data_IF_373475885908
#
_entry.id   IF_373475885908
#
_cell.length_a   1.000
_cell.length_b   1.000
_cell.length_c   1.000
_cell.angle_alpha   90.00
_cell.angle_beta   90.00
_cell.angle_gamma   90.00
#
_symmetry.space_group_name_H-M   'P 1'
#
loop_
_entity.id
_entity.type
_entity.pdbx_description
1 polymer ?
#
# COMPACT_ATOMS: atom_id res chain seq x y z
N UNK A 1 23.74 -12.05 16.02
CA UNK A 1 23.29 -10.88 14.73
C UNK A 1 22.24 -11.91 14.00
N UNK A 2 22.48 -12.76 13.16
CA UNK A 2 21.60 -12.88 11.88
C UNK A 2 20.60 -13.75 12.41
N UNK A 3 20.60 -13.86 13.35
CA UNK A 3 18.97 -14.39 13.98
C UNK A 3 18.02 -13.16 14.11
N UNK A 4 18.91 -12.54 15.18
CA UNK A 4 17.81 -11.16 15.00
C UNK A 4 17.40 -10.41 14.00
N UNK A 5 18.37 -10.40 12.66
CA UNK A 5 18.34 -9.57 11.62
C UNK A 5 16.81 -10.36 10.69
N UNK A 6 17.54 -11.70 10.88
CA UNK A 6 16.07 -12.53 10.63
C UNK A 6 14.82 -11.99 10.46
N UNK A 7 14.50 -12.13 12.37
CA UNK A 7 13.63 -11.88 12.56
C UNK A 7 13.13 -10.04 12.83
N UNK A 8 13.77 -9.58 12.80
CA UNK A 8 13.08 -8.52 12.45
C UNK A 8 13.01 -8.16 10.69
N UNK A 9 13.86 -8.77 9.72
CA UNK A 9 13.24 -9.00 8.61
C UNK A 9 11.57 -9.95 8.41
N UNK A 10 11.72 -10.86 9.41
CA UNK A 10 10.15 -11.41 9.01
C UNK A 10 8.71 -11.00 9.54
N UNK A 11 9.07 -9.06 10.18
CA UNK A 11 7.99 -8.90 10.49
C UNK A 11 8.11 -7.05 9.77
N UNK A 12 9.23 -6.93 9.16
CA UNK A 12 9.02 -5.86 8.50
C UNK A 12 8.34 -5.81 6.95
N UNK A 13 7.05 -4.73 7.66
CA UNK A 13 6.58 -4.27 6.27
C UNK A 13 7.29 -3.16 5.71
N UNK A 14 7.08 -3.28 4.14
CA UNK A 14 7.54 -2.46 3.35
C UNK A 14 6.55 -1.85 2.40
N UNK A 15 6.17 -0.38 2.81
CA UNK A 15 4.64 0.03 2.46
C UNK A 15 5.53 0.97 0.74
N UNK A 16 4.74 1.00 0.30
CA UNK A 16 4.83 1.08 -1.13
C UNK A 16 3.84 2.20 -1.13
N UNK A 17 4.12 3.57 -1.42
CA UNK A 17 3.63 5.03 -1.66
C UNK A 17 3.84 5.86 -2.98
N UNK A 18 3.29 5.58 -4.42
CA UNK A 18 3.70 6.77 -5.21
C UNK A 18 3.16 8.01 -4.84
N UNK A 19 4.05 9.26 -5.47
CA UNK A 19 3.02 9.81 -5.28
C UNK A 19 3.43 11.23 -6.22
N UNK A 20 2.24 12.05 -6.54
CA UNK A 20 2.08 12.64 -7.59
C UNK A 20 1.68 13.95 -7.41
N UNK A 21 1.75 15.16 -6.91
CA UNK A 21 1.21 16.50 -6.31
C UNK A 21 -0.09 16.24 -5.70
N UNK A 22 0.33 15.72 -4.41
CA UNK A 22 -0.61 15.49 -3.57
C UNK A 22 0.25 16.45 -1.88
N UNK A 23 0.75 17.55 -2.47
CA UNK A 23 0.86 17.91 -1.36
C UNK A 23 -0.17 18.34 0.02
N UNK A 24 -1.19 18.57 -0.55
CA UNK A 24 -2.41 18.56 0.07
C UNK A 24 -2.91 17.32 1.16
N UNK A 25 -2.29 16.03 0.37
CA UNK A 25 -2.94 14.94 1.00
C UNK A 25 -1.99 13.75 2.06
N UNK A 26 -1.02 14.34 1.37
CA UNK A 26 0.40 13.37 1.84
C UNK A 26 0.77 13.32 3.40
N UNK A 27 0.57 14.60 3.95
CA UNK A 27 0.85 14.61 5.35
C UNK A 27 -0.11 13.75 6.53
N UNK A 28 -0.71 13.46 5.93
CA UNK A 28 -2.09 12.29 6.76
C UNK A 28 -1.98 11.34 5.91
N UNK A 29 -1.63 10.86 5.15
CA UNK A 29 -1.13 9.94 4.61
C UNK A 29 -0.15 8.78 5.51
N UNK A 30 1.24 9.96 5.61
CA UNK A 30 2.42 9.89 6.26
C UNK A 30 1.88 9.60 7.67
N UNK A 31 1.34 10.51 8.69
CA UNK A 31 0.79 10.80 9.47
C UNK A 31 -0.12 9.22 9.97
N UNK A 32 -0.47 8.86 9.04
CA UNK A 32 -1.70 7.44 9.38
C UNK A 32 -0.62 6.00 9.37
N UNK A 33 0.24 6.23 8.79
CA UNK A 33 1.74 5.19 8.66
C UNK A 33 2.23 5.34 9.96
N UNK A 34 2.52 6.51 10.88
CA UNK A 34 3.67 6.70 11.73
C UNK A 34 2.63 6.35 13.05
N UNK A 35 1.28 6.53 12.58
CA UNK A 35 0.48 5.90 13.60
C UNK A 35 -0.17 4.41 13.77
N UNK A 36 1.01 3.61 13.13
CA UNK A 36 0.26 2.89 13.22
C UNK A 36 0.84 1.70 14.53
N UNK A 37 0.03 0.60 14.80
CA UNK A 37 0.39 -0.27 16.54
C UNK A 37 1.82 -0.67 15.96
N UNK A 38 1.83 -1.75 15.01
CA UNK A 38 3.14 -1.89 14.28
C UNK A 38 4.02 -1.10 14.25
N UNK A 39 5.25 -1.44 15.02
CA UNK A 39 6.06 -0.35 14.76
C UNK A 39 7.53 -0.78 13.45
N UNK A 40 7.15 -2.23 13.21
CA UNK A 40 8.83 -3.02 12.57
C UNK A 40 8.02 -2.33 10.76
N UNK A 41 7.73 -0.69 10.59
CA UNK A 41 7.71 -1.00 8.97
C UNK A 41 8.89 -0.09 8.52
N UNK A 42 8.81 0.31 6.96
CA UNK A 42 9.52 1.25 6.14
C UNK A 42 8.21 2.30 5.50
N UNK A 43 9.09 3.06 5.16
CA UNK A 43 7.47 3.72 4.17
C UNK A 43 8.29 4.49 3.08
N UNK A 44 7.89 3.78 1.93
CA UNK A 44 9.07 4.23 0.66
C UNK A 44 8.08 5.12 0.01
N UNK A 45 8.39 6.16 0.28
CA UNK A 45 7.55 7.00 -0.82
C UNK A 45 8.46 7.55 -2.18
N UNK A 46 7.76 7.62 -3.15
CA UNK A 46 8.69 7.94 -4.81
C UNK A 46 7.40 9.15 -5.61
N UNK A 47 8.37 10.34 -5.06
CA UNK A 47 7.37 11.29 -5.98
C UNK A 47 7.80 11.34 -7.47
N UNK A 48 6.45 11.21 -8.19
CA UNK A 48 7.10 10.96 -9.50
C UNK A 48 7.29 12.42 -10.45
N UNK A 49 7.98 13.08 -9.76
CA UNK A 49 8.14 14.55 -10.34
C UNK A 49 7.14 15.52 -10.04
N UNK A 50 6.43 15.64 -9.01
CA UNK A 50 6.00 16.87 -8.52
C UNK A 50 5.97 17.95 -8.90
N UNK A 51 5.12 18.80 -9.08
CA UNK A 51 5.67 20.55 -9.16
C UNK A 51 4.88 21.23 -8.46
N UNK A 52 4.02 20.92 -7.25
CA UNK A 52 3.39 21.19 -6.17
C UNK A 52 4.63 21.19 -4.92
N UNK A 53 3.94 21.71 -3.71
CA UNK A 53 5.03 21.59 -2.86
C UNK A 53 5.14 19.97 -2.17
N UNK A 54 4.59 19.08 -2.83
CA UNK A 54 4.78 17.47 -2.32
C UNK A 54 6.29 16.95 -1.31
N UNK A 55 7.31 17.34 -2.14
CA UNK A 55 8.92 16.90 -1.70
C UNK A 55 9.17 17.77 -0.14
N UNK A 56 8.30 19.50 -0.70
CA UNK A 56 8.33 20.37 0.92
C UNK A 56 7.63 19.61 2.24
N UNK A 57 6.50 18.92 2.10
CA UNK A 57 5.43 18.22 2.73
C UNK A 57 6.54 17.52 3.50
N UNK A 58 6.74 16.34 2.82
CA UNK A 58 7.31 15.20 3.19
C UNK A 58 8.75 15.15 3.94
N UNK A 59 9.19 16.61 3.24
CA UNK A 59 11.06 16.82 4.09
C UNK A 59 10.48 16.92 5.51
N UNK A 60 9.45 17.72 6.00
CA UNK A 60 9.05 17.61 7.34
C UNK A 60 9.18 16.72 8.82
N UNK A 61 8.52 15.47 7.80
CA UNK A 61 9.23 14.16 8.73
C UNK A 61 10.38 13.68 8.95
N UNK A 62 11.08 13.34 10.27
CA UNK A 62 12.53 13.19 10.38
C UNK A 62 12.29 11.62 10.83
N UNK A 63 11.31 10.83 10.37
CA UNK A 63 11.63 9.72 11.15
C UNK A 63 12.52 8.81 10.13
N UNK A 64 13.24 7.91 10.57
CA UNK A 64 14.35 7.12 9.55
C UNK A 64 13.53 6.05 9.10
N UNK A 65 12.18 5.85 8.90
CA UNK A 65 11.70 4.77 8.94
C UNK A 65 11.18 5.19 7.53
N UNK A 66 11.13 6.37 7.24
CA UNK A 66 10.56 7.06 5.74
C UNK A 66 11.40 7.20 5.12
N UNK A 67 11.55 6.63 3.94
CA UNK A 67 12.48 6.74 2.47
C UNK A 67 11.59 7.40 1.37
N UNK A 68 11.87 8.66 1.26
CA UNK A 68 12.03 9.56 0.01
C UNK A 68 12.85 9.62 -1.09
N UNK A 69 12.24 9.23 -2.41
CA UNK A 69 12.95 9.37 -3.26
C UNK A 69 12.39 9.95 -4.73
N UNK A 70 12.56 10.60 -5.48
CA UNK A 70 12.16 11.59 -6.81
C UNK A 70 12.33 10.74 -7.93
N UNK A 71 11.55 10.97 -8.82
CA UNK A 71 12.21 10.73 -10.31
C UNK A 71 12.17 12.08 -11.24
N UNK A 72 13.19 11.84 -12.23
CA UNK A 72 13.93 13.08 -12.21
C UNK A 72 12.73 13.57 -13.54
N UNK A 73 11.86 12.80 -13.89
CA UNK A 73 10.53 13.49 -15.14
C UNK A 73 9.38 12.46 -14.17
N UNK A 74 8.17 12.89 -14.73
CA UNK A 74 7.29 12.26 -14.84
C UNK A 74 7.41 10.64 -15.77
N UNK A 75 6.64 9.37 -15.04
CA UNK A 75 7.12 8.53 -15.44
C UNK A 75 5.76 7.37 -15.38
N UNK A 76 4.89 8.41 -15.02
CA UNK A 76 3.34 7.29 -14.10
C UNK A 76 3.24 6.44 -12.94
N UNK A 77 2.22 6.25 -12.35
CA UNK A 77 2.08 5.86 -11.17
C UNK A 77 2.76 4.11 -11.11
N UNK A 78 2.74 3.60 -12.36
CA UNK A 78 3.20 2.50 -13.06
C UNK A 78 4.56 2.34 -12.79
N UNK A 79 5.21 2.99 -13.23
CA UNK A 79 6.94 2.97 -12.77
C UNK A 79 7.36 3.49 -11.51
N UNK A 80 6.68 4.19 -11.14
CA UNK A 80 6.78 5.04 -9.89
C UNK A 80 6.74 3.65 -8.83
N UNK A 81 5.75 3.49 -8.98
CA UNK A 81 5.26 1.80 -7.48
C UNK A 81 6.42 0.86 -8.26
N UNK A 82 6.89 0.57 -9.17
CA UNK A 82 7.91 -0.30 -9.62
C UNK A 82 9.41 -0.21 -8.75
N UNK A 83 9.77 1.21 -8.92
CA UNK A 83 10.76 2.04 -8.37
C UNK A 83 10.91 1.63 -6.91
N UNK A 84 9.91 1.93 -6.25
CA UNK A 84 9.81 1.61 -4.72
C UNK A 84 9.53 0.07 -4.22
N UNK A 85 8.66 -0.47 -5.32
CA UNK A 85 8.92 -1.96 -4.87
C UNK A 85 10.52 -2.62 -4.79
N UNK A 86 11.16 -2.12 -6.02
CA UNK A 86 12.74 -2.42 -6.16
C UNK A 86 13.67 -2.24 -4.69
N UNK A 87 13.22 -1.14 -4.16
CA UNK A 87 13.60 -0.49 -2.75
C UNK A 87 13.33 -1.29 -1.64
N UNK A 88 12.02 -2.21 -1.48
CA UNK A 88 11.76 -2.86 -0.31
C UNK A 88 12.47 -3.75 -0.11
N UNK A 89 12.33 -3.77 1.38
CA UNK A 89 13.50 -4.89 2.22
C UNK A 89 12.63 -6.04 3.07
N UNK A 90 11.27 -5.60 3.19
CA UNK A 90 10.59 -6.22 4.12
C UNK A 90 10.34 -6.85 3.71
N UNK A 91 9.71 -8.44 4.39
CA UNK A 91 9.30 -9.72 4.12
C UNK A 91 7.71 -9.46 3.21
N UNK A 92 6.91 -8.29 3.79
CA UNK A 92 5.67 -7.84 3.68
C UNK A 92 5.36 -6.72 3.10
N UNK A 93 4.88 -6.94 1.59
CA UNK A 93 4.76 -5.75 1.17
C UNK A 93 3.19 -5.21 1.09
N UNK A 94 2.98 -4.03 1.83
CA UNK A 94 1.54 -3.03 1.11
C UNK A 94 1.93 -1.93 0.64
N UNK A 95 0.42 -1.53 0.12
CA UNK A 95 0.36 0.02 -0.61
C UNK A 95 -0.86 1.10 -0.11
N UNK A 96 -0.14 2.15 0.00
CA UNK A 96 -0.97 3.43 0.26
C UNK A 96 -1.13 4.05 -0.62
N UNK A 97 -1.88 4.68 -1.20
CA UNK A 97 -2.06 5.93 -2.26
C UNK A 97 -1.82 7.26 -1.26
N UNK A 98 -0.73 8.19 -2.01
CA UNK A 98 -0.16 9.49 -0.99
C UNK A 98 -1.77 10.43 -1.02
N UNK A 99 -2.99 10.05 -0.86
CA UNK A 99 -4.44 10.64 -0.55
C UNK A 99 -5.14 9.66 0.19
N UNK A 100 -4.55 8.54 0.26
CA UNK A 100 -5.90 7.34 1.56
C UNK A 100 -5.34 7.55 2.70
N UNK A 101 -6.14 7.24 3.75
CA UNK A 101 -5.61 6.80 4.95
C UNK A 101 -5.74 5.32 5.63
N UNK A 102 -4.71 5.05 6.50
CA UNK A 102 -4.76 4.16 7.32
C UNK A 102 -5.38 3.91 8.67
N UNK A 103 -5.88 2.95 9.45
CA UNK A 103 -6.37 3.36 10.49
C UNK A 103 -5.10 2.30 11.94
N UNK A 104 -4.99 2.58 12.95
CA UNK A 104 -3.94 2.73 12.95
C UNK A 104 -3.47 1.32 13.43
N UNK A 105 -4.37 0.14 13.90
CA UNK A 105 -4.39 -1.05 13.79
C UNK A 105 -4.09 -2.28 12.63
N UNK A 106 -4.02 -1.30 11.48
CA UNK A 106 -4.13 -1.69 10.05
C UNK A 106 -3.16 -3.15 9.41
N UNK A 107 -1.62 -2.80 9.83
CA UNK A 107 -0.90 -3.30 9.84
C UNK A 107 -0.29 -4.36 10.72
N UNK A 108 -0.84 -4.57 12.25
CA UNK A 108 -0.74 -5.68 13.18
C UNK A 108 -2.11 -6.16 12.51
N UNK A 109 -3.13 -5.94 12.01
CA UNK A 109 -4.28 -6.81 12.53
C UNK A 109 -4.11 -7.78 11.19
N UNK A 110 -3.36 -7.32 9.97
CA UNK A 110 -3.35 -7.72 8.71
C UNK A 110 -2.50 -8.54 8.74
N UNK A 111 -0.94 -8.54 9.43
CA UNK A 111 0.01 -9.24 9.48
C UNK A 111 -0.31 -10.37 10.30
N UNK A 112 -1.02 -10.21 11.57
CA UNK A 112 -1.64 -11.83 12.36
C UNK A 112 -2.39 -12.05 11.58
N UNK A 113 -3.59 -11.80 11.10
CA UNK A 113 -3.97 -12.58 9.95
C UNK A 113 -3.68 -13.51 9.15
N UNK A 114 -2.39 -13.01 8.59
CA UNK A 114 -1.46 -13.76 7.55
C UNK A 114 -0.80 -14.93 8.24
N UNK A 115 -0.37 -14.20 9.09
CA UNK A 115 0.51 -15.41 10.16
C UNK A 115 -0.01 -16.88 10.64
N UNK A 116 -1.36 -16.28 11.26
CA UNK A 116 -2.24 -17.14 12.13
C UNK A 116 -2.86 -18.31 11.21
N UNK A 117 -2.84 -17.80 9.88
CA UNK A 117 -3.81 -18.68 9.16
C UNK A 117 -2.73 -18.86 8.11
N UNK A 118 -1.22 -18.30 7.86
CA UNK A 118 -0.55 -19.19 6.89
C UNK A 118 -0.87 -18.65 5.24
N UNK A 119 -1.49 -17.26 5.57
CA UNK A 119 -1.97 -17.15 4.15
C UNK A 119 -0.42 -15.74 3.57
N UNK A 120 -0.53 -15.44 2.02
CA UNK A 120 0.66 -15.45 1.46
C UNK A 120 0.42 -14.02 0.60
N UNK A 121 -1.01 -13.35 0.65
CA UNK A 121 -1.74 -12.53 0.17
C UNK A 121 -3.36 -11.96 0.63
N UNK A 122 -3.63 -10.72 1.18
CA UNK A 122 -4.21 -10.69 1.87
C UNK A 122 -5.14 -9.47 1.48
N UNK A 123 -6.77 -9.04 1.88
CA UNK A 123 -7.15 -7.39 1.90
C UNK A 123 -8.19 -7.56 2.66
N UNK A 124 -8.24 -5.94 2.87
CA UNK A 124 -9.29 -6.11 3.94
C UNK A 124 -10.66 -4.97 3.39
N UNK A 125 -11.54 -4.76 4.29
CA UNK A 125 -12.38 -3.55 3.56
C UNK A 125 -11.86 -2.35 4.11
N UNK A 126 -13.00 -1.24 3.26
CA UNK A 126 -12.10 0.32 3.74
C UNK A 126 -13.59 1.12 3.49
N UNK A 127 -13.50 2.30 4.42
CA UNK A 127 -14.68 3.44 3.68
C UNK A 127 -13.90 4.10 2.95
N UNK A 128 -14.80 5.18 2.41
CA UNK A 128 -15.10 6.33 1.62
C UNK A 128 -15.15 7.57 2.41
N UNK A 129 -13.94 8.33 2.11
CA UNK A 129 -14.32 9.86 2.82
C UNK A 129 -13.77 10.75 1.63
N UNK A 130 -14.41 12.10 1.81
CA UNK A 130 -14.63 13.14 0.88
C UNK A 130 -12.99 13.74 1.06
N UNK A 131 -12.62 14.91 0.48
CA UNK A 131 -11.35 15.62 0.07
C UNK A 131 -11.33 16.40 1.43
N UNK A 132 -11.97 16.40 2.59
CA UNK A 132 -11.53 16.67 4.03
C UNK A 132 -11.73 16.16 4.91
N UNK A 133 -11.79 14.58 4.55
CA UNK A 133 -11.26 13.16 5.46
C UNK A 133 -12.28 13.09 6.26
N UNK A 134 -13.72 13.43 5.23
CA UNK A 134 -14.99 13.04 6.08
C UNK A 134 -15.62 12.17 5.56
N UNK A 135 -16.13 11.07 6.35
CA UNK A 135 -16.80 10.27 6.09
C UNK A 135 -18.15 10.18 5.38
N UNK A 136 -18.01 9.50 3.95
CA UNK A 136 -18.93 9.73 3.29
C UNK A 136 -20.04 7.97 3.53
N UNK A 137 -19.84 7.33 4.67
CA UNK A 137 -21.00 6.14 5.06
C UNK A 137 -20.96 5.14 4.72
N UNK A 138 -19.69 5.20 3.15
CA UNK A 138 -20.10 4.18 2.29
C UNK A 138 -18.94 3.11 2.87
N UNK A 139 -19.08 2.03 2.79
CA UNK A 139 -18.47 0.89 3.32
C UNK A 139 -18.19 0.05 1.80
N UNK A 140 -17.01 -0.07 1.70
CA UNK A 140 -16.92 -1.23 0.57
C UNK A 140 -16.00 -2.67 0.67
N UNK A 141 -16.46 -3.85 0.87
CA UNK A 141 -15.96 -4.79 1.15
C UNK A 141 -15.93 -6.39 -0.35
N UNK A 142 -15.60 -7.48 -0.28
CA UNK A 142 -15.67 -8.28 -1.30
C UNK A 142 -15.85 -9.68 -0.87
N UNK A 143 -15.69 -10.81 -1.41
CA UNK A 143 -15.28 -12.21 -1.08
C UNK A 143 -14.94 -12.84 -0.32
N UNK A 144 -14.71 -13.26 0.87
CA UNK A 144 -14.14 -13.97 1.38
C UNK A 144 -12.61 -14.50 0.61
N UNK A 145 -13.18 -14.73 -0.03
CA UNK A 145 -11.71 -15.31 -1.54
C UNK A 145 -11.62 -15.11 -2.37
N UNK A 146 -10.88 -14.30 -2.58
CA UNK A 146 -10.48 -13.80 -4.40
C UNK A 146 -9.59 -14.65 -5.05
N UNK A 147 -10.75 -15.42 -5.67
CA UNK A 147 -9.67 -16.66 -6.39
C UNK A 147 -9.49 -16.00 -7.83
N UNK A 148 -8.05 -16.24 -9.08
CA UNK A 148 -7.33 -16.02 -9.90
C UNK A 148 -8.95 -15.49 -10.70
N UNK A 149 -9.75 -16.41 -11.09
CA UNK A 149 -10.86 -16.06 -11.99
C UNK A 149 -12.04 -14.97 -11.41
N UNK A 150 -11.96 -14.93 -10.25
CA UNK A 150 -12.78 -13.60 -9.57
C UNK A 150 -11.76 -12.02 -9.90
N UNK A 151 -10.76 -12.21 -9.53
CA UNK A 151 -9.78 -11.55 -9.56
C UNK A 151 -9.41 -11.05 -10.92
N UNK A 152 -9.36 -11.59 -12.16
CA UNK A 152 -9.84 -11.08 -13.48
C UNK A 152 -10.74 -10.71 -13.90
N UNK A 153 -11.97 -11.03 -13.28
CA UNK A 153 -13.65 -10.38 -13.31
C UNK A 153 -14.06 -9.21 -13.08
N UNK A 154 -13.55 -9.30 -11.76
CA UNK A 154 -13.61 -7.77 -10.91
C UNK A 154 -12.85 -7.39 -10.04
N UNK A 155 -11.75 -7.74 -10.18
CA UNK A 155 -10.58 -6.96 -8.90
C UNK A 155 -11.16 -6.29 -8.02
N UNK A 156 -11.16 -7.13 -7.25
CA UNK A 156 -12.27 -7.08 -5.94
C UNK A 156 -11.20 -5.72 -4.81
N UNK A 157 -9.96 -6.33 -4.55
CA UNK A 157 -8.75 -5.70 -3.50
C UNK A 157 -8.90 -4.04 -4.31
N UNK A 158 -9.22 -3.29 -3.22
CA UNK A 158 -8.76 -1.92 -3.26
C UNK A 158 -7.17 -1.52 -3.04
N UNK A 159 -6.16 -0.54 -3.77
CA UNK A 159 -4.90 -0.16 -3.69
C UNK A 159 -4.38 -0.52 -2.22
N UNK A 160 -5.35 0.18 -1.15
CA UNK A 160 -4.74 0.83 -0.12
C UNK A 160 -4.82 -0.51 0.58
N UNK A 161 -5.50 -1.51 0.19
CA UNK A 161 -5.56 -2.90 1.67
C UNK A 161 -5.28 -4.14 1.05
N UNK A 162 -4.01 -4.35 -0.13
CA UNK A 162 -3.46 -5.54 0.06
C UNK A 162 -2.48 -5.19 0.53
N UNK A 163 -2.22 -6.51 0.76
CA UNK A 163 -0.33 -7.03 1.79
C UNK A 163 0.05 -8.15 0.89
N UNK A 164 0.78 -8.44 0.56
CA UNK A 164 1.95 -9.95 0.19
C UNK A 164 2.99 -10.72 0.89
N UNK A 165 3.37 -11.79 0.85
CA UNK A 165 4.50 -12.14 1.70
C UNK A 165 5.25 -12.00 -0.06
N UNK A 166 6.55 -11.06 0.11
CA UNK A 166 7.81 -11.05 -0.64
C UNK A 166 8.50 -12.01 -0.98
N UNK A 167 8.62 -13.19 0.26
CA UNK A 167 9.43 -14.32 -0.17
C UNK A 167 8.97 -15.08 -0.79
N UNK A 168 7.44 -15.52 -0.95
CA UNK A 168 6.48 -16.39 -1.93
C UNK A 168 6.81 -15.93 -3.22
N UNK A 169 5.78 -14.19 -3.24
CA UNK A 169 5.25 -13.90 -4.28
C UNK A 169 7.11 -13.18 -5.01
N UNK A 170 7.69 -13.09 -4.60
CA UNK A 170 9.23 -12.37 -5.52
C UNK A 170 8.59 -11.06 -5.78
N UNK A 171 9.65 -10.72 -6.27
CA UNK A 171 9.63 -9.30 -6.85
C UNK A 171 8.55 -8.83 -8.05
N UNK A 172 7.51 -8.02 -7.56
CA UNK A 172 6.58 -8.07 -8.37
C UNK A 172 6.84 -6.51 -9.60
N UNK A 173 6.65 -6.44 -10.84
CA UNK A 173 6.61 -5.50 -11.86
C UNK A 173 5.90 -5.36 -12.79
N UNK A 174 5.54 -4.06 -13.16
CA UNK A 174 4.40 -4.57 -14.47
C UNK A 174 5.01 -3.31 -15.09
N UNK A 175 4.15 -3.56 -16.32
CA UNK A 175 4.35 -2.60 -17.68
C UNK A 175 3.83 -1.23 -17.35
N UNK A 176 4.73 -0.40 -18.37
CA UNK A 176 4.22 1.59 -17.66
C UNK A 176 2.59 1.55 -18.67
N UNK A 177 1.83 0.87 -17.69
CA UNK A 177 0.25 1.35 -17.82
C UNK A 177 -0.36 2.31 -17.11
N UNK A 178 -0.99 3.43 -18.04
CA UNK A 178 -1.56 4.64 -17.36
C UNK A 178 -2.80 4.67 -16.21
N UNK A 179 -3.36 3.67 -16.54
CA UNK A 179 -4.37 3.19 -15.58
C UNK A 179 -4.25 1.78 -15.02
N UNK A 180 -5.64 1.57 -13.90
CA UNK A 180 -5.37 0.03 -13.52
C UNK A 180 -4.69 -0.93 -12.97
N UNK A 181 -2.99 -0.02 -12.82
CA UNK A 181 -1.67 -0.54 -12.96
C UNK A 181 -1.42 -0.87 -11.10
N UNK A 182 -2.20 -0.63 -10.26
CA UNK A 182 -3.10 -1.66 -9.11
C UNK A 182 -3.80 -2.93 -9.40
N UNK A 183 -4.70 -2.75 -10.25
CA UNK A 183 -5.08 -4.03 -11.21
C UNK A 183 -4.23 -4.86 -11.55
N UNK A 184 -3.09 -4.30 -12.63
CA UNK A 184 -1.72 -5.28 -13.06
C UNK A 184 -1.27 -6.15 -12.08
N UNK A 185 -0.94 -5.14 -10.85
CA UNK A 185 -0.28 -5.79 -9.78
C UNK A 185 -1.19 -7.39 -8.85
N UNK A 186 -2.02 -6.80 -8.86
CA UNK A 186 -3.05 -7.73 -8.40
C UNK A 186 -3.44 -9.24 -9.17
N UNK A 187 -3.40 -8.98 -10.44
CA UNK A 187 -3.38 -10.01 -11.48
C UNK A 187 -2.10 -10.59 -11.44
N UNK A 188 -0.42 -10.24 -10.87
CA UNK A 188 0.32 -11.30 -10.97
C UNK A 188 0.46 -11.80 -9.65
N UNK A 189 -0.28 -11.10 -8.61
CA UNK A 189 -0.29 -11.78 -7.31
C UNK A 189 -0.74 -12.98 -7.30
N UNK A 190 -2.08 -12.94 -8.06
CA UNK A 190 -3.28 -13.89 -8.18
C UNK A 190 -2.74 -15.39 -9.10
N UNK A 191 -2.10 -15.29 -9.54
CA UNK A 191 -0.96 -16.57 -10.35
C UNK A 191 -0.93 -17.45 -9.42
N UNK A 192 -0.32 -16.71 -8.12
CA UNK A 192 0.92 -17.62 -7.10
C UNK A 192 -0.54 -18.04 -6.17
N UNK A 193 -1.39 -17.32 -5.85
CA UNK A 193 -2.37 -17.77 -4.43
C UNK A 193 -3.18 -16.81 -4.57
N UNK A 194 -4.49 -17.34 -4.17
CA UNK A 194 -5.87 -16.61 -3.62
C UNK A 194 -5.59 -15.19 -2.61
N UNK A 195 -6.74 -14.62 -3.09
CA UNK A 195 -6.85 -13.53 -2.16
C UNK A 195 -7.49 -13.30 -0.79
N UNK A 196 -7.27 -13.52 0.36
CA UNK A 196 -8.11 -13.44 1.76
C UNK A 196 -8.39 -12.16 2.33
N UNK A 197 -9.69 -12.35 2.46
CA UNK A 197 -10.35 -10.97 3.56
C UNK A 197 -10.24 -10.86 4.89
N UNK A 198 -9.90 -10.30 5.19
CA UNK A 198 -9.72 -9.43 6.68
C UNK A 198 -10.37 -9.08 6.42
N UNK A 199 -12.18 -9.75 7.24
CA UNK A 199 -13.11 -9.11 7.29
C UNK A 199 -13.60 -7.47 8.54
N UNK A 200 -12.55 -6.71 7.78
CA UNK A 200 -12.20 -5.55 8.91
C UNK A 200 -12.33 -4.40 8.66
N UNK A 201 -12.84 -3.02 8.44
CA UNK A 201 -12.77 -1.95 7.50
C UNK A 201 -11.23 -1.20 8.33
N UNK A 202 -10.08 -1.13 7.87
CA UNK A 202 -8.86 -0.77 8.33
C UNK A 202 -8.37 0.34 7.34
N UNK A 203 -8.95 1.03 7.08
CA UNK A 203 -8.92 2.01 5.87
C UNK A 203 -9.81 2.70 5.43
N UNK A 204 -9.62 4.39 4.77
CA UNK A 204 -10.18 5.14 4.26
C UNK A 204 -9.72 5.46 2.94
N UNK A 205 -10.68 5.22 1.79
CA UNK A 205 -10.30 5.69 0.55
C UNK A 205 -10.71 7.43 -0.04
N UNK A 206 -9.76 8.13 -0.40
CA UNK A 206 -10.27 9.55 -0.83
C UNK A 206 -10.78 9.39 -1.76
N UNK A 207 -12.23 9.77 -2.25
CA UNK A 207 -12.90 10.86 -3.17
C UNK A 207 -12.44 12.03 -3.98
N UNK A 208 -11.88 12.03 -4.75
CA UNK A 208 -11.23 12.72 -5.30
C UNK A 208 -12.28 13.62 -6.56
N UNK A 209 -12.80 14.79 -6.56
CA UNK A 209 -13.78 15.31 -7.66
C UNK A 209 -13.27 15.21 -9.11
N UNK A 210 -11.37 15.03 -9.06
CA UNK A 210 -10.92 15.34 -10.59
C UNK A 210 -9.88 13.72 -10.40
N UNK A 211 -10.26 12.52 -10.35
CA UNK A 211 -9.66 11.53 -10.55
C UNK A 211 -9.68 11.19 -12.46
#
# INVERSE_FOLDING_TARGET
MVERDMVERDTLVSIIMPSWNTAKYISESIQSVLDQTHQNWELIIVDDCSNDETEKVVSHFKDSRIKFFKNSNNLGAALTRNKALRKARGRWIAFLDSDDLWHPSKLEKQLEFMKNNGYSFTYHNFEKIDESSQSLRVLVSGPAIVTRKMMYNYGYPGCLTFMYDADKMGLIQIKDIKKNNDYAILLQLCKKYDCYLLNESLASYRIRKKS
#
